data_IF_280495647778
#
_entry.id   IF_280495647778
#
_cell.length_a   1.000
_cell.length_b   1.000
_cell.length_c   1.000
_cell.angle_alpha   90.00
_cell.angle_beta   90.00
_cell.angle_gamma   90.00
#
_symmetry.space_group_name_H-M   'P 1'
#
loop_
_entity.id
_entity.type
_entity.pdbx_description
1 polymer ?
#
# COMPACT_ATOMS: atom_id res chain seq x y z
N UNK A 1 7.62 -12.03 2.36
CA UNK A 1 6.93 -12.11 1.89
C UNK A 1 7.16 -11.08 0.61
N UNK A 2 6.78 -11.80 -0.56
CA UNK A 2 7.32 -10.65 -2.02
C UNK A 2 6.06 -9.71 -1.95
N UNK A 3 6.39 -8.83 -2.71
CA UNK A 3 5.34 -7.70 -3.41
C UNK A 3 4.42 -7.95 -3.66
N UNK A 4 3.98 -8.84 -4.49
CA UNK A 4 2.77 -10.05 -4.99
C UNK A 4 2.10 -9.99 -3.98
N UNK A 5 2.90 -11.29 -2.77
CA UNK A 5 1.87 -11.74 -1.90
C UNK A 5 1.56 -10.26 -0.61
N UNK A 6 2.35 -9.23 -0.29
CA UNK A 6 1.98 -8.09 -0.26
C UNK A 6 1.10 -7.22 -0.36
N UNK A 7 1.04 -7.24 -2.04
CA UNK A 7 -0.60 -6.73 -2.53
C UNK A 7 -1.32 -7.26 -2.41
N UNK A 8 -1.51 -8.60 -2.12
CA UNK A 8 -2.57 -9.91 -2.05
C UNK A 8 -3.07 -9.44 -0.61
N UNK A 9 -2.68 -9.39 0.13
CA UNK A 9 -2.61 -9.34 1.64
C UNK A 9 -3.78 -7.94 2.17
N UNK A 10 -2.92 -7.07 1.46
CA UNK A 10 -3.62 -5.64 1.42
C UNK A 10 -4.78 -5.11 1.02
N UNK A 11 -4.97 -6.14 -0.32
CA UNK A 11 -5.86 -5.90 -0.40
C UNK A 11 -6.90 -6.81 -0.16
N UNK A 12 -7.22 -8.06 0.22
CA UNK A 12 -7.47 -9.30 1.56
C UNK A 12 -8.22 -8.19 2.78
N UNK A 13 -7.22 -7.56 3.18
CA UNK A 13 -7.68 -6.59 4.35
C UNK A 13 -8.72 -5.86 4.01
N UNK A 14 -8.33 -4.80 3.17
CA UNK A 14 -9.34 -3.25 2.81
C UNK A 14 -10.58 -4.40 2.23
N UNK A 15 -10.17 -5.72 1.56
CA UNK A 15 -11.82 -5.99 0.83
C UNK A 15 -13.17 -6.39 1.84
N UNK A 16 -12.06 -7.44 3.30
CA UNK A 16 -13.09 -7.61 4.58
C UNK A 16 -13.64 -6.16 5.14
N UNK A 17 -12.97 -5.55 4.78
CA UNK A 17 -13.22 -4.03 6.50
C UNK A 17 -14.10 -3.78 5.44
N UNK A 18 -14.32 -3.21 3.98
CA UNK A 18 -15.47 -3.14 2.70
C UNK A 18 -16.90 -3.84 2.99
N UNK A 19 -16.67 -5.06 3.05
CA UNK A 19 -17.38 -6.18 3.28
C UNK A 19 -18.06 -6.30 4.27
N UNK A 20 -17.48 -6.54 5.30
CA UNK A 20 -17.86 -6.81 6.87
C UNK A 20 -17.49 -5.47 8.17
N UNK A 21 -17.45 -4.54 7.90
CA UNK A 21 -17.22 -3.36 8.83
C UNK A 21 -16.62 -3.79 9.78
N UNK A 22 -15.04 -4.67 9.71
CA UNK A 22 -14.57 -5.05 10.36
C UNK A 22 -13.61 -4.05 11.59
N UNK A 23 -14.13 -3.40 12.70
CA UNK A 23 -13.82 -2.32 13.87
C UNK A 23 -12.16 -3.08 14.28
N UNK A 24 -11.00 -3.86 13.91
CA UNK A 24 -10.13 -4.28 14.14
C UNK A 24 -9.14 -4.23 12.33
N UNK A 25 -8.67 -2.81 11.73
CA UNK A 25 -8.16 -3.14 10.98
C UNK A 25 -6.54 -3.07 11.28
N UNK A 26 -6.54 -1.89 12.13
CA UNK A 26 -5.21 -1.77 12.85
C UNK A 26 -4.45 -3.57 13.24
N UNK A 27 -5.61 -4.25 13.48
CA UNK A 27 -4.91 -5.49 14.11
C UNK A 27 -4.73 -6.66 12.90
N UNK A 28 -5.14 -5.77 12.02
CA UNK A 28 -5.01 -7.00 10.78
C UNK A 28 -3.82 -6.37 10.17
N UNK A 29 -3.55 -5.38 10.10
CA UNK A 29 -2.47 -4.67 9.17
C UNK A 29 -0.80 -4.50 10.19
N UNK A 30 -1.38 -4.77 11.68
CA UNK A 30 0.26 -4.62 12.61
C UNK A 30 1.08 -5.94 12.24
N UNK A 31 0.90 -7.06 11.54
CA UNK A 31 1.60 -8.33 10.78
C UNK A 31 2.40 -7.47 10.24
N UNK A 32 1.96 -6.81 8.93
CA UNK A 32 2.52 -6.58 7.62
C UNK A 32 3.56 -5.11 8.09
N UNK A 33 3.39 -4.35 8.64
CA UNK A 33 4.30 -3.05 8.89
C UNK A 33 5.38 -2.95 8.88
N UNK A 34 6.36 -4.09 8.95
CA UNK A 34 7.51 -4.29 9.06
C UNK A 34 7.89 -4.33 7.29
N UNK A 35 7.07 -5.32 6.70
CA UNK A 35 7.24 -5.35 4.85
C UNK A 35 7.07 -4.27 4.05
N UNK A 36 5.55 -3.97 4.52
CA UNK A 36 5.23 -2.24 4.22
C UNK A 36 6.52 -1.24 4.60
N UNK A 37 7.28 -1.49 5.49
CA UNK A 37 8.02 -0.19 5.95
C UNK A 37 9.53 -0.67 4.85
N UNK A 38 9.93 -2.26 4.81
CA UNK A 38 10.95 -2.50 4.34
C UNK A 38 10.59 -1.99 2.44
N UNK A 39 9.78 -2.22 1.81
CA UNK A 39 9.07 -2.08 0.43
C UNK A 39 9.44 -0.62 0.33
N UNK A 40 8.39 0.80 1.13
CA UNK A 40 8.52 2.02 1.13
C UNK A 40 9.70 2.36 1.26
N UNK A 41 10.73 1.99 2.19
CA UNK A 41 11.97 2.08 1.99
C UNK A 41 13.11 1.63 0.82
N UNK A 42 12.75 0.55 0.21
CA UNK A 42 13.50 -0.02 -0.97
C UNK A 42 13.20 1.31 -2.36
N UNK A 43 11.95 1.59 -2.15
CA UNK A 43 11.73 2.62 -3.23
C UNK A 43 12.39 4.11 -3.02
N UNK A 44 13.11 4.10 -1.76
CA UNK A 44 13.68 5.59 -1.64
C UNK A 44 15.29 5.29 -1.95
N UNK A 45 15.59 4.15 -2.48
CA UNK A 45 16.88 3.62 -2.71
C UNK A 45 17.09 3.31 -4.29
N UNK A 46 15.97 3.17 -4.66
CA UNK A 46 15.90 3.16 -6.80
C UNK A 46 16.49 4.52 -7.46
N UNK A 47 17.19 4.64 -8.18
CA UNK A 47 17.39 5.09 -9.19
C UNK A 47 16.50 5.72 -9.91
N UNK A 48 15.36 6.41 -9.45
CA UNK A 48 14.60 7.22 -10.41
C UNK A 48 15.21 8.82 -11.25
N UNK A 49 14.29 8.54 -12.17
CA UNK A 49 14.66 9.53 -12.97
C UNK A 49 14.69 11.49 -12.77
N UNK A 50 15.59 12.10 -12.81
CA UNK A 50 16.14 13.41 -12.12
C UNK A 50 14.30 14.09 -12.01
N UNK A 51 13.91 14.28 -12.78
CA UNK A 51 12.35 14.74 -13.32
C UNK A 51 10.97 14.58 -12.27
N UNK A 52 11.35 13.04 -11.18
CA UNK A 52 10.09 12.75 -10.35
C UNK A 52 10.90 11.74 -9.47
N UNK A 53 12.33 12.29 -9.40
CA UNK A 53 12.73 11.40 -8.13
C UNK A 53 12.11 12.48 -7.22
N UNK A 54 12.72 14.15 -6.69
CA UNK A 54 11.89 14.21 -5.84
C UNK A 54 10.45 14.24 -5.55
N UNK A 55 9.26 14.32 -6.28
CA UNK A 55 8.07 13.62 -6.37
C UNK A 55 7.89 12.62 -5.32
N UNK A 56 8.61 11.53 -6.10
CA UNK A 56 8.35 10.37 -5.56
C UNK A 56 8.79 10.00 -4.01
N UNK A 57 9.96 10.82 -3.53
CA UNK A 57 10.92 10.94 -2.48
C UNK A 57 9.90 11.53 -1.38
N UNK A 58 9.35 12.49 -1.55
CA UNK A 58 8.23 13.27 -0.83
C UNK A 58 7.17 12.64 -0.86
N UNK A 59 6.48 12.08 -2.24
CA UNK A 59 5.21 10.88 -1.97
C UNK A 59 5.11 9.82 -0.81
N UNK A 60 6.66 9.52 -0.98
CA UNK A 60 6.44 8.20 -0.17
C UNK A 60 7.11 8.49 1.67
N UNK A 61 7.66 9.73 1.36
CA UNK A 61 7.94 10.28 2.58
C UNK A 61 6.52 10.92 3.50
N UNK A 62 5.44 11.15 2.96
CA UNK A 62 3.78 10.99 3.14
C UNK A 62 3.15 10.04 3.09
N UNK A 63 3.59 9.27 2.85
CA UNK A 63 2.75 7.86 2.85
C UNK A 63 3.18 7.31 4.05
N UNK A 64 4.68 7.23 4.19
CA UNK A 64 5.35 7.07 5.78
C UNK A 64 4.37 7.82 6.61
N UNK A 65 4.26 8.94 6.66
CA UNK A 65 3.58 9.93 7.87
C UNK A 65 2.70 9.16 7.57
N UNK A 66 1.32 9.32 6.88
CA UNK A 66 0.09 8.72 6.67
C UNK A 66 0.12 7.34 7.53
N UNK A 67 0.86 6.90 7.41
CA UNK A 67 0.61 5.38 8.09
C UNK A 67 0.82 5.40 9.55
N UNK A 68 1.81 6.44 10.19
CA UNK A 68 1.94 6.88 11.71
C UNK A 68 0.96 7.18 11.76
N UNK A 69 0.37 8.02 11.45
CA UNK A 69 -0.72 9.11 11.79
C UNK A 69 -2.14 8.24 12.14
N UNK A 70 -2.26 7.60 10.69
CA UNK A 70 -3.26 6.44 11.33
C UNK A 70 -3.07 5.50 12.52
N UNK A 71 -2.39 5.23 12.28
CA UNK A 71 -1.73 4.08 13.33
C UNK A 71 -1.84 4.55 15.22
N UNK A 72 -1.33 5.63 15.03
CA UNK A 72 -1.42 6.40 16.38
C UNK A 72 -2.68 7.19 16.82
N UNK A 73 -3.82 7.46 16.03
CA UNK A 73 -4.89 7.78 16.27
C UNK A 73 -5.95 6.95 16.14
N UNK A 74 -5.99 5.69 15.73
CA UNK A 74 -6.33 4.58 15.35
C UNK A 74 -8.08 5.02 14.54
N UNK A 75 -7.01 6.23 13.37
CA UNK A 75 -7.64 6.18 12.22
C UNK A 75 -7.96 5.47 11.09
N UNK A 76 -8.96 4.15 11.04
CA UNK A 76 -9.41 3.40 9.90
C UNK A 76 -9.35 3.56 8.87
N UNK A 77 -10.21 5.12 8.58
CA UNK A 77 -10.41 5.49 7.23
C UNK A 77 -9.02 5.79 6.25
N UNK A 78 -7.93 6.67 7.44
CA UNK A 78 -6.95 7.32 6.74
C UNK A 78 -6.33 5.64 6.60
N UNK A 79 -5.81 4.70 7.48
CA UNK A 79 -5.06 3.28 7.15
C UNK A 79 -5.30 2.81 6.06
N UNK A 80 -7.06 2.61 5.51
CA UNK A 80 -7.29 2.04 4.41
C UNK A 80 -7.16 3.00 3.22
N UNK A 81 -6.85 4.20 3.45
CA UNK A 81 -6.73 5.03 2.23
C UNK A 81 -5.34 5.22 1.87
N UNK A 82 -4.82 5.40 3.18
CA UNK A 82 -3.11 5.07 2.70
C UNK A 82 -2.45 3.87 2.38
N UNK A 83 -2.92 2.57 2.62
CA UNK A 83 -2.79 1.52 1.97
C UNK A 83 -2.94 0.80 0.64
N UNK A 84 -4.70 1.35 0.30
CA UNK A 84 -5.15 1.31 -0.88
C UNK A 84 -4.51 2.15 -2.29
N UNK A 85 -4.03 3.87 -1.86
CA UNK A 85 -3.78 4.39 -2.80
C UNK A 85 -2.52 4.85 -2.52
N UNK A 86 -1.75 4.58 -1.39
CA UNK A 86 0.02 4.56 -1.03
C UNK A 86 0.82 3.40 -1.52
N UNK A 87 0.56 2.50 -1.01
CA UNK A 87 1.37 1.42 -0.63
C UNK A 87 0.94 0.61 -1.78
N UNK A 88 -0.07 0.35 -2.10
CA UNK A 88 -0.77 -0.79 -3.45
C UNK A 88 -0.05 0.32 -4.76
N UNK A 89 -0.31 1.53 -4.86
CA UNK A 89 -0.10 1.71 -5.89
C UNK A 89 1.16 1.68 -6.38
N UNK A 90 2.09 2.05 -5.57
CA UNK A 90 3.81 1.84 -5.71
C UNK A 90 3.80 0.29 -5.72
N UNK A 91 2.90 -0.52 -5.35
CA UNK A 91 3.47 -2.08 -5.07
C UNK A 91 2.98 -2.35 -6.96
N UNK A 92 1.83 -2.11 -7.48
CA UNK A 92 1.44 -2.13 -8.44
C UNK A 92 2.80 -2.41 -9.49
N UNK A 93 3.61 -0.97 -9.72
CA UNK A 93 4.42 -1.19 -10.20
C UNK A 93 5.64 -1.89 -10.40
N UNK A 94 5.88 -3.13 -9.63
CA UNK A 94 6.82 -4.25 -9.53
C UNK A 94 5.95 -5.82 -9.85
N UNK A 95 4.20 -5.59 -10.14
CA UNK A 95 3.75 -6.31 -10.50
C UNK A 95 3.73 -6.67 -12.31
N UNK A 96 3.45 -8.20 -12.35
CA UNK A 96 3.47 -8.69 -13.75
C UNK A 96 2.27 -7.80 -14.64
N UNK A 97 2.20 -7.47 -15.58
CA UNK A 97 1.19 -6.60 -16.44
C UNK A 97 -0.59 -7.57 -16.63
N UNK A 98 -0.16 -8.82 -16.43
CA UNK A 98 -1.12 -9.77 -16.41
C UNK A 98 -2.02 -9.73 -15.53
N UNK A 99 -0.99 -9.80 -13.90
CA UNK A 99 -1.79 -9.52 -12.88
C UNK A 99 -3.19 -9.51 -12.37
N UNK A 100 -2.75 -7.44 -13.40
CA UNK A 100 -3.56 -6.33 -12.64
C UNK A 100 -5.15 -6.59 -13.82
N UNK A 101 -5.06 -7.81 -14.47
CA UNK A 101 -6.29 -7.70 -15.60
C UNK A 101 -6.91 -8.85 -15.08
N UNK A 102 -6.87 -9.49 -13.95
CA UNK A 102 -7.64 -10.64 -13.37
C UNK A 102 -8.51 -10.12 -12.39
N UNK A 103 -8.26 -8.42 -11.96
CA UNK A 103 -8.78 -8.08 -11.65
C UNK A 103 -10.56 -7.02 -11.69
N UNK A 104 -10.61 -7.81 -12.70
CA UNK A 104 -12.50 -7.59 -13.25
C UNK A 104 -12.66 -5.86 -13.99
N UNK A 105 -11.63 -5.64 -14.90
CA UNK A 105 -12.45 -4.54 -15.77
C UNK A 105 -11.69 -4.65 -16.93
N UNK A 106 -10.76 -5.48 -17.52
CA UNK A 106 -10.54 -5.63 -18.73
C UNK A 106 -11.50 -6.48 -19.67
N UNK A 107 -12.36 -5.82 -20.04
CA UNK A 107 -12.81 -5.88 -21.45
C UNK A 107 -12.85 -4.85 -22.91
N UNK A 108 -11.78 -5.42 -23.49
CA UNK A 108 -11.65 -4.54 -24.71
C UNK A 108 -13.04 -4.64 -25.39
#
# INVERSE_FOLDING_TARGET
MDDKQLYIEITNINYKELAYSRHRLQEEYRPLFSQIESFLQSMLEIEWEADIRDYVISDIMGIMNDILEAYDNEDDVLMMDVMAYGVQNYLKLFLPEDFLDEDGTGNE
#
